data_IF_804111107138
#
_entry.id   IF_804111107138
#
_cell.length_a   1.000
_cell.length_b   1.000
_cell.length_c   1.000
_cell.angle_alpha   90.00
_cell.angle_beta   90.00
_cell.angle_gamma   90.00
#
_symmetry.space_group_name_H-M   'P 1'
#
loop_
_entity.id
_entity.type
_entity.pdbx_description
1 polymer ?
#
# COMPACT_ATOMS: atom_id res chain seq x y z
N UNK A 1 -37.79 -4.38 19.34
CA UNK A 1 -37.73 -5.02 18.29
C UNK A 1 -36.85 -6.58 19.39
N UNK A 2 -36.13 -6.08 19.62
CA UNK A 2 -34.71 -6.91 20.59
C UNK A 2 -35.12 -7.43 21.49
N UNK A 3 -36.12 -6.76 22.80
CA UNK A 3 -36.92 -7.35 23.58
C UNK A 3 -37.92 -7.97 23.26
N UNK A 4 -38.14 -8.54 21.88
CA UNK A 4 -39.41 -9.42 21.75
C UNK A 4 -38.56 -10.35 20.92
N UNK A 5 -37.51 -10.28 20.63
CA UNK A 5 -36.70 -11.31 19.63
C UNK A 5 -35.43 -11.02 20.50
N UNK A 6 -34.68 -11.66 21.13
CA UNK A 6 -33.29 -11.40 21.65
C UNK A 6 -32.26 -11.59 20.67
N UNK A 7 -32.33 -12.76 19.86
CA UNK A 7 -31.67 -13.19 18.55
C UNK A 7 -31.21 -12.32 18.18
N UNK A 8 -31.79 -10.94 17.29
CA UNK A 8 -31.64 -9.71 17.01
C UNK A 8 -30.70 -8.58 17.46
N UNK A 9 -30.40 -9.17 19.19
CA UNK A 9 -29.18 -8.42 19.25
C UNK A 9 -27.58 -8.58 18.77
N UNK A 10 -27.32 -9.33 18.33
CA UNK A 10 -25.88 -10.06 17.52
C UNK A 10 -25.97 -9.52 15.81
N UNK A 11 -27.10 -9.12 15.69
CA UNK A 11 -26.92 -8.51 14.04
C UNK A 11 -26.96 -7.14 14.69
N UNK A 12 -27.58 -6.68 15.37
CA UNK A 12 -27.86 -5.34 15.52
C UNK A 12 -26.48 -4.57 16.21
N UNK A 13 -25.70 -4.94 17.15
CA UNK A 13 -24.78 -4.90 17.44
C UNK A 13 -23.07 -4.92 17.07
N UNK A 14 -23.46 -5.57 15.70
CA UNK A 14 -22.61 -5.41 15.10
C UNK A 14 -22.56 -4.04 14.18
N UNK A 15 -23.56 -3.08 13.83
CA UNK A 15 -24.22 -1.93 13.28
C UNK A 15 -24.06 -0.69 14.34
N UNK A 16 -24.51 -1.03 15.21
CA UNK A 16 -25.16 -0.13 16.44
C UNK A 16 -24.12 0.11 17.75
N UNK A 17 -23.63 1.05 18.20
CA UNK A 17 -22.92 1.02 19.64
C UNK A 17 -24.10 2.24 20.67
N UNK A 18 -23.87 1.36 21.60
CA UNK A 18 -25.31 2.41 22.82
C UNK A 18 -25.23 3.85 22.37
N UNK A 19 -24.14 4.72 22.19
CA UNK A 19 -23.75 5.95 22.09
C UNK A 19 -24.50 6.22 20.29
N UNK A 20 -24.82 5.28 19.62
CA UNK A 20 -25.63 5.23 18.10
C UNK A 20 -26.90 5.64 18.51
N UNK A 21 -27.54 5.90 19.94
CA UNK A 21 -28.74 6.25 20.03
C UNK A 21 -28.72 7.33 20.73
N UNK A 22 -30.23 8.39 20.41
CA UNK A 22 -30.12 10.15 20.53
C UNK A 22 -30.13 10.17 22.23
N UNK A 23 -31.40 9.33 22.51
CA UNK A 23 -31.38 9.04 24.35
C UNK A 23 -30.58 8.90 24.91
N UNK A 24 -30.47 8.95 25.68
CA UNK A 24 -29.32 8.40 26.87
C UNK A 24 -30.55 7.26 27.45
N UNK A 25 -31.45 7.52 27.94
CA UNK A 25 -32.45 5.89 28.01
C UNK A 25 -31.97 4.71 27.03
N UNK A 26 -32.13 5.11 25.85
CA UNK A 26 -31.98 3.61 24.61
C UNK A 26 -30.21 3.34 25.47
N UNK A 27 -29.34 4.06 25.28
CA UNK A 27 -27.85 4.35 25.45
C UNK A 27 -27.65 3.01 26.67
N UNK A 28 -28.46 3.03 27.78
CA UNK A 28 -28.36 2.57 29.02
C UNK A 28 -28.81 1.32 28.67
N UNK A 29 -30.38 1.04 28.03
CA UNK A 29 -30.67 -0.18 27.32
C UNK A 29 -29.87 -0.86 27.01
N UNK A 30 -29.25 -0.18 25.82
CA UNK A 30 -28.87 -1.07 24.65
C UNK A 30 -27.45 -1.68 25.25
N UNK A 31 -26.90 -0.92 26.27
CA UNK A 31 -25.60 -1.50 26.89
C UNK A 31 -26.01 -2.23 27.66
N UNK A 32 -26.94 -2.12 28.72
CA UNK A 32 -27.45 -3.84 29.14
C UNK A 32 -27.92 -4.88 28.61
N UNK A 33 -28.40 -4.56 27.23
CA UNK A 33 -28.67 -5.66 26.56
C UNK A 33 -27.34 -6.63 25.97
N UNK A 34 -26.43 -5.68 25.55
CA UNK A 34 -25.03 -5.85 25.12
C UNK A 34 -24.34 -7.05 26.33
N UNK A 35 -24.37 -6.12 27.47
CA UNK A 35 -23.63 -6.91 28.81
C UNK A 35 -24.66 -8.56 28.93
N UNK A 36 -25.70 -8.31 29.10
CA UNK A 36 -26.71 -9.92 29.09
C UNK A 36 -26.35 -11.07 27.89
N UNK A 37 -26.31 -9.73 26.44
CA UNK A 37 -25.90 -11.40 26.03
C UNK A 37 -24.46 -11.79 26.27
N UNK A 38 -23.38 -10.89 25.97
CA UNK A 38 -22.13 -11.66 26.61
C UNK A 38 -22.17 -12.34 27.56
N UNK A 39 -22.95 -11.96 28.58
CA UNK A 39 -23.15 -13.10 29.50
C UNK A 39 -23.76 -14.38 29.18
N UNK A 40 -24.49 -14.78 27.99
CA UNK A 40 -25.25 -15.40 27.64
C UNK A 40 -26.51 -15.50 28.46
N UNK A 41 -26.69 -14.61 28.89
CA UNK A 41 -28.37 -14.82 29.79
C UNK A 41 -29.18 -13.73 28.70
N UNK A 42 -30.82 -14.42 29.11
CA UNK A 42 -32.11 -13.98 28.01
C UNK A 42 -32.30 -12.58 28.42
N UNK A 43 -32.34 -12.17 27.24
CA UNK A 43 -32.90 -10.38 27.20
C UNK A 43 -34.17 -10.69 27.21
N UNK A 44 -34.69 -10.45 28.65
CA UNK A 44 -35.68 -9.93 28.80
C UNK A 44 -36.42 -8.24 29.47
N UNK A 45 -37.73 -8.71 29.71
CA UNK A 45 -38.09 -7.13 30.52
C UNK A 45 -37.49 -7.19 31.91
N UNK A 46 -37.40 -8.39 32.29
CA UNK A 46 -37.27 -9.19 33.96
C UNK A 46 -35.38 -8.66 34.11
N UNK A 47 -34.85 -9.79 33.19
CA UNK A 47 -33.62 -9.36 33.37
C UNK A 47 -32.89 -8.42 33.09
N UNK A 48 -33.36 -7.08 31.83
CA UNK A 48 -33.40 -5.93 32.13
C UNK A 48 -33.24 -5.50 33.07
N UNK A 49 -34.44 -5.34 33.95
CA UNK A 49 -34.33 -4.67 35.26
C UNK A 49 -33.70 -4.98 35.88
N UNK A 50 -33.28 -6.13 36.24
CA UNK A 50 -32.27 -6.45 37.44
C UNK A 50 -30.86 -5.82 36.81
N UNK A 51 -30.36 -6.33 35.38
CA UNK A 51 -28.86 -5.86 34.84
C UNK A 51 -28.65 -4.09 35.37
N UNK A 52 -30.11 -3.30 34.30
CA UNK A 52 -30.04 -1.84 35.14
C UNK A 52 -30.04 -1.69 36.16
N UNK A 53 -30.61 -2.14 37.32
CA UNK A 53 -30.77 -1.88 38.40
C UNK A 53 -29.25 -1.95 38.96
N UNK A 54 -28.51 -3.43 38.99
CA UNK A 54 -27.20 -3.56 39.53
C UNK A 54 -26.16 -2.47 39.09
N UNK A 55 -26.44 -1.85 37.56
CA UNK A 55 -25.43 -0.79 37.20
C UNK A 55 -25.57 0.61 37.52
N UNK A 56 -27.28 0.82 38.49
CA UNK A 56 -27.82 1.74 39.04
C UNK A 56 -27.84 2.75 37.89
N UNK A 57 -28.60 2.37 36.64
CA UNK A 57 -28.62 3.24 35.82
C UNK A 57 -30.27 2.95 35.81
N UNK A 58 -31.09 2.26 36.27
CA UNK A 58 -32.56 1.72 35.76
C UNK A 58 -33.28 3.00 36.02
N UNK A 59 -33.14 4.71 36.74
CA UNK A 59 -33.78 5.23 36.42
C UNK A 59 -33.48 5.92 35.49
N UNK A 60 -32.16 6.10 34.94
CA UNK A 60 -31.71 7.33 33.47
C UNK A 60 -32.24 6.13 32.51
N UNK A 61 -32.88 5.16 32.48
CA UNK A 61 -33.28 4.16 31.47
C UNK A 61 -34.59 4.47 30.98
N UNK A 62 -35.24 5.45 32.40
CA UNK A 62 -36.67 5.36 32.39
C UNK A 62 -37.53 4.58 33.10
N UNK A 63 -36.86 3.62 33.85
CA UNK A 63 -37.51 3.41 35.13
C UNK A 63 -38.36 1.60 34.65
N UNK A 64 -39.26 0.83 35.00
CA UNK A 64 -39.90 -0.46 34.79
C UNK A 64 -41.14 -0.10 33.69
N UNK A 65 -41.36 1.13 34.08
CA UNK A 65 -42.49 1.56 33.25
C UNK A 65 -42.41 1.89 31.60
N UNK A 66 -41.43 2.33 31.37
CA UNK A 66 -40.90 2.45 29.92
C UNK A 66 -40.06 1.15 29.35
N UNK A 67 -39.58 0.40 29.78
CA UNK A 67 -39.11 -1.18 29.42
C UNK A 67 -40.21 -1.79 29.01
N UNK A 68 -41.54 -1.51 30.14
CA UNK A 68 -42.68 -2.36 29.19
C UNK A 68 -43.24 -1.44 28.15
N UNK A 69 -43.49 -0.80 27.88
CA UNK A 69 -43.73 0.21 26.93
C UNK A 69 -42.74 0.15 25.61
N UNK A 70 -41.70 0.02 25.69
CA UNK A 70 -40.75 -0.14 24.68
C UNK A 70 -41.08 -2.00 24.30
N UNK A 71 -41.21 -2.82 24.83
CA UNK A 71 -41.67 -4.18 24.69
C UNK A 71 -42.86 -4.24 23.74
N UNK A 72 -43.96 -3.46 23.79
CA UNK A 72 -44.91 -3.19 23.30
C UNK A 72 -45.43 -2.47 21.59
N UNK A 73 -43.90 -1.29 22.48
CA UNK A 73 -44.06 -0.44 21.09
C UNK A 73 -44.05 -0.64 19.51
N UNK A 74 -43.29 -1.75 19.12
CA UNK A 74 -43.03 -2.56 17.45
C UNK A 74 -43.45 -3.83 17.82
N UNK A 75 -44.82 -3.75 16.33
CA UNK A 75 -45.37 -4.71 16.04
C UNK A 75 -45.10 -6.51 15.30
N UNK A 76 -43.48 -5.87 14.87
CA UNK A 76 -43.04 -6.83 14.38
C UNK A 76 -41.53 -6.65 14.99
N UNK A 77 -40.66 -8.08 14.27
CA UNK A 77 -39.41 -7.98 14.55
C UNK A 77 -38.58 -8.07 13.26
N UNK A 78 -39.94 -8.41 11.88
CA UNK A 78 -39.35 -8.52 10.69
C UNK A 78 -38.30 -7.26 10.05
N UNK A 79 -38.50 -6.17 10.32
CA UNK A 79 -37.85 -5.06 10.18
C UNK A 79 -37.06 -4.65 10.69
N UNK A 80 -36.00 -5.29 11.69
CA UNK A 80 -35.17 -5.17 12.61
C UNK A 80 -33.85 -4.31 11.76
N UNK A 81 -33.46 -4.90 10.57
CA UNK A 81 -32.13 -4.37 9.85
C UNK A 81 -32.69 -3.13 9.19
N UNK A 82 -33.76 -2.60 8.74
CA UNK A 82 -34.74 -1.34 8.55
C UNK A 82 -34.42 -0.22 9.72
N UNK A 83 -34.86 -0.78 11.08
CA UNK A 83 -34.39 0.15 12.17
C UNK A 83 -33.29 0.47 12.53
N UNK A 84 -32.29 -0.33 12.01
CA UNK A 84 -31.05 -0.39 12.51
C UNK A 84 -30.12 0.44 11.61
N UNK A 85 -30.41 0.64 10.34
CA UNK A 85 -30.39 1.48 9.36
C UNK A 85 -31.01 3.15 9.58
N UNK A 86 -32.07 3.10 10.10
CA UNK A 86 -32.32 4.62 10.52
C UNK A 86 -31.62 4.99 11.84
N UNK A 87 -31.49 4.34 12.87
CA UNK A 87 -31.00 4.55 13.57
C UNK A 87 -28.99 4.66 13.49
N UNK A 88 -28.63 4.17 12.46
CA UNK A 88 -26.75 3.87 12.07
C UNK A 88 -27.09 5.38 10.97
N UNK A 89 -27.66 5.68 10.49
CA UNK A 89 -27.87 6.92 9.69
C UNK A 89 -27.98 8.24 10.48
N UNK A 90 -29.09 8.13 11.93
CA UNK A 90 -29.21 9.11 12.26
C UNK A 90 -27.70 9.51 13.25
N UNK A 91 -27.12 8.30 14.04
CA UNK A 91 -26.23 8.53 14.49
C UNK A 91 -25.14 9.05 13.59
N UNK A 92 -24.96 8.28 12.51
CA UNK A 92 -23.77 9.05 11.54
C UNK A 92 -24.08 10.60 10.95
N UNK A 93 -25.22 10.89 10.93
CA UNK A 93 -25.02 12.61 11.15
C UNK A 93 -24.83 13.55 12.02
N UNK A 94 -24.98 12.66 13.26
CA UNK A 94 -24.96 13.24 14.29
C UNK A 94 -23.08 13.54 14.85
N UNK A 95 -22.87 12.65 14.52
CA UNK A 95 -21.08 12.82 14.55
C UNK A 95 -20.49 13.74 13.75
N UNK A 96 -21.35 13.50 12.26
CA UNK A 96 -20.64 14.26 11.11
C UNK A 96 -20.72 15.62 11.77
N UNK A 97 -21.86 15.97 12.54
CA UNK A 97 -21.61 17.33 13.07
C UNK A 97 -21.26 17.81 14.53
N UNK A 98 -21.20 16.50 15.20
CA UNK A 98 -19.90 16.83 16.27
C UNK A 98 -18.30 17.05 15.80
N UNK A 99 -18.12 16.21 14.88
CA UNK A 99 -16.97 16.34 14.15
C UNK A 99 -16.32 17.66 13.39
N UNK A 100 -17.45 18.30 12.79
CA UNK A 100 -17.81 19.52 12.04
C UNK A 100 -17.38 20.69 12.98
N UNK A 101 -17.87 21.13 13.97
CA UNK A 101 -18.34 21.71 15.43
C UNK A 101 -16.77 21.72 16.15
N UNK A 102 -16.44 20.42 16.23
CA UNK A 102 -14.97 20.64 16.68
C UNK A 102 -13.62 21.07 15.90
N UNK A 103 -13.55 20.57 14.37
CA UNK A 103 -13.17 21.05 13.38
C UNK A 103 -12.67 22.74 13.56
N UNK A 104 -14.22 23.24 13.50
CA UNK A 104 -14.33 24.86 13.67
C UNK A 104 -13.89 25.06 15.08
N UNK A 105 -14.14 24.71 16.05
CA UNK A 105 -12.99 25.08 17.23
C UNK A 105 -12.06 25.07 17.06
N UNK A 106 -11.11 23.75 16.65
CA UNK A 106 -9.86 24.04 16.56
C UNK A 106 -8.92 25.26 15.37
N UNK A 107 -10.09 25.11 14.82
CA UNK A 107 -9.80 26.59 13.70
C UNK A 107 -9.75 27.87 14.54
N UNK A 108 -10.58 28.06 15.51
CA UNK A 108 -10.54 29.24 16.22
C UNK A 108 -9.17 29.06 17.57
N UNK A 109 -8.56 27.93 17.51
CA UNK A 109 -7.63 27.95 18.64
C UNK A 109 -5.98 28.53 17.48
N UNK A 110 -5.36 29.71 18.31
CA UNK A 110 -4.17 29.82 17.82
C UNK A 110 -2.91 29.60 17.94
N UNK A 111 -2.80 28.74 19.25
CA UNK A 111 -2.36 27.62 19.25
C UNK A 111 -1.84 26.61 18.51
N UNK A 112 -2.65 26.04 17.59
CA UNK A 112 -2.68 25.32 17.23
C UNK A 112 -2.20 25.58 15.30
N UNK A 113 -0.72 24.88 15.04
CA UNK A 113 -0.44 25.00 13.54
C UNK A 113 -1.37 24.90 12.47
N UNK A 114 -1.62 25.66 11.15
CA UNK A 114 -2.78 25.30 10.99
C UNK A 114 -2.46 24.14 10.10
N UNK A 115 -1.63 23.43 9.59
CA UNK A 115 -0.95 22.22 8.87
C UNK A 115 -2.03 20.93 9.70
N UNK A 116 -1.17 21.18 11.35
CA UNK A 116 -1.83 20.05 12.25
C UNK A 116 -3.63 20.32 12.22
N UNK A 117 -3.88 21.43 12.21
CA UNK A 117 -5.72 21.67 12.13
C UNK A 117 -6.44 21.18 10.69
N UNK A 118 -5.41 20.72 9.44
CA UNK A 118 -5.90 20.47 8.25
C UNK A 118 -6.04 19.07 8.08
N UNK A 119 -4.56 18.03 8.97
CA UNK A 119 -4.24 17.24 8.99
C UNK A 119 -5.04 16.39 9.55
N UNK A 120 -5.75 16.85 10.79
CA UNK A 120 -6.52 16.09 12.08
C UNK A 120 -8.27 16.59 11.35
N UNK A 121 -8.48 17.47 10.74
CA UNK A 121 -9.77 17.30 10.36
C UNK A 121 -9.93 16.37 9.17
N UNK A 122 -8.99 16.41 8.04
CA UNK A 122 -9.02 15.47 7.29
C UNK A 122 -9.22 13.99 7.51
N UNK A 123 -8.45 13.54 9.21
CA UNK A 123 -8.21 12.42 9.84
C UNK A 123 -9.69 11.68 10.04
N UNK A 124 -10.60 12.74 11.01
CA UNK A 124 -11.26 12.64 11.31
C UNK A 124 -12.94 12.70 10.65
N UNK A 125 -13.00 13.40 9.12
CA UNK A 125 -13.70 12.83 8.31
C UNK A 125 -13.55 11.97 7.83
N UNK A 126 -12.27 11.27 7.39
CA UNK A 126 -12.18 10.05 6.79
C UNK A 126 -12.53 8.83 7.77
N UNK A 127 -12.25 9.19 8.99
CA UNK A 127 -12.72 7.98 10.08
C UNK A 127 -14.34 7.78 10.04
N UNK A 128 -14.98 9.21 9.99
CA UNK A 128 -16.52 8.84 9.47
C UNK A 128 -16.88 7.94 8.31
N UNK A 129 -16.02 8.37 7.67
CA UNK A 129 -16.81 7.76 5.73
C UNK A 129 -15.86 6.10 6.32
N UNK A 130 -15.41 5.54 6.40
CA UNK A 130 -14.74 4.44 7.10
C UNK A 130 -15.82 3.72 8.26
N UNK A 131 -16.28 3.91 8.76
CA UNK A 131 -17.50 3.70 9.53
C UNK A 131 -18.76 2.78 9.01
N UNK A 132 -18.71 3.11 7.64
CA UNK A 132 -19.65 2.73 6.83
C UNK A 132 -19.02 1.16 6.17
N UNK A 133 -18.00 0.18 6.26
CA UNK A 133 -17.44 -0.55 5.47
C UNK A 133 -17.16 -1.35 6.94
N UNK A 134 -18.23 -2.03 7.31
CA UNK A 134 -18.34 -2.52 8.38
C UNK A 134 -17.87 -4.27 7.81
N UNK A 135 -16.51 -4.68 8.01
CA UNK A 135 -15.73 -5.95 7.40
C UNK A 135 -16.82 -6.93 8.48
N UNK A 136 -17.70 -7.23 7.96
CA UNK A 136 -18.43 -8.40 8.10
C UNK A 136 -17.68 -9.75 7.98
N UNK A 137 -18.34 -10.91 8.35
CA UNK A 137 -17.81 -12.23 7.93
C UNK A 137 -18.50 -12.19 6.46
N UNK A 138 -17.87 -12.17 5.20
CA UNK A 138 -18.11 -12.48 4.11
C UNK A 138 -18.66 -14.10 3.56
N UNK A 139 -19.99 -14.38 3.23
CA UNK A 139 -20.18 -16.02 2.93
C UNK A 139 -19.48 -15.97 2.13
N UNK A 140 -19.08 -17.46 2.18
CA UNK A 140 -18.13 -18.36 1.43
C UNK A 140 -18.82 -18.41 0.08
N UNK A 141 -20.23 -18.40 0.04
CA UNK A 141 -20.78 -18.64 -1.06
C UNK A 141 -20.65 -17.42 -2.11
N UNK A 142 -20.40 -16.04 -1.39
CA UNK A 142 -20.23 -15.54 -2.35
C UNK A 142 -19.39 -15.01 -3.13
N UNK A 143 -17.91 -15.24 -2.26
CA UNK A 143 -16.49 -15.25 -2.51
C UNK A 143 -15.79 -16.21 -3.51
N UNK A 144 -17.16 -17.82 -3.23
CA UNK A 144 -16.73 -18.73 -4.32
C UNK A 144 -17.14 -18.27 -5.34
N UNK A 145 -18.43 -17.69 -5.94
CA UNK A 145 -19.17 -17.14 -7.29
C UNK A 145 -18.27 -16.07 -7.43
N UNK A 146 -16.90 -15.00 -7.23
CA UNK A 146 -16.18 -14.14 -7.54
C UNK A 146 -14.77 -14.75 -8.04
N UNK A 147 -14.29 -16.10 -6.86
CA UNK A 147 -13.62 -16.77 -7.27
C UNK A 147 -13.79 -17.40 -8.73
N UNK A 148 -14.53 -18.04 -9.11
CA UNK A 148 -15.09 -18.56 -10.37
C UNK A 148 -14.88 -18.07 -11.83
N UNK A 149 -16.18 -16.79 -11.27
CA UNK A 149 -15.81 -15.51 -12.53
C UNK A 149 -14.27 -15.21 -12.43
N UNK A 150 -13.36 -14.97 -11.84
CA UNK A 150 -12.30 -14.96 -12.11
C UNK A 150 -11.46 -15.61 -12.38
N UNK A 151 -11.89 -17.13 -12.34
CA UNK A 151 -10.96 -18.01 -13.35
C UNK A 151 -11.06 -18.42 -14.39
N UNK A 152 -12.93 -18.07 -14.86
CA UNK A 152 -13.53 -18.17 -16.59
C UNK A 152 -12.65 -16.71 -16.77
N UNK A 153 -12.84 -15.87 -16.49
CA UNK A 153 -11.70 -14.28 -17.30
C UNK A 153 -10.37 -14.97 -17.78
N UNK A 154 -9.85 -15.60 -16.89
CA UNK A 154 -8.43 -16.16 -16.99
C UNK A 154 -8.20 -17.31 -18.21
N UNK A 155 -9.03 -18.58 -17.59
CA UNK A 155 -9.57 -19.51 -19.32
C UNK A 155 -9.54 -18.71 -20.05
N UNK A 156 -10.56 -18.08 -19.96
CA UNK A 156 -10.78 -16.84 -21.60
C UNK A 156 -10.03 -16.18 -22.11
N UNK A 157 -9.18 -15.55 -21.32
CA UNK A 157 -7.59 -14.82 -21.60
C UNK A 157 -6.09 -15.68 -21.36
N UNK A 158 -6.56 -16.57 -21.81
CA UNK A 158 -5.08 -17.53 -21.68
C UNK A 158 -3.88 -16.73 -22.18
N UNK A 159 -2.92 -16.92 -21.57
CA UNK A 159 -1.98 -15.89 -22.49
C UNK A 159 -1.57 -14.53 -21.51
N UNK A 160 -2.84 -14.10 -21.08
CA UNK A 160 -2.52 -12.80 -20.50
C UNK A 160 -2.02 -13.05 -19.07
N UNK A 161 -1.07 -12.02 -18.58
CA UNK A 161 -0.53 -12.56 -16.97
C UNK A 161 -2.10 -11.69 -16.00
N UNK A 162 -2.00 -12.74 -15.10
CA UNK A 162 -3.22 -12.39 -14.02
C UNK A 162 -3.24 -11.21 -12.92
N UNK A 163 -2.08 -10.37 -13.21
CA UNK A 163 -2.10 -9.58 -12.31
C UNK A 163 -1.16 -8.57 -13.27
N UNK A 164 -0.71 -6.89 -12.63
CA UNK A 164 -0.46 -5.97 -13.21
C UNK A 164 0.98 -6.67 -14.17
N UNK A 165 1.43 -6.61 -15.16
CA UNK A 165 2.50 -7.29 -15.91
C UNK A 165 4.19 -6.45 -15.92
N UNK A 166 4.71 -6.61 -15.28
CA UNK A 166 6.32 -6.08 -15.63
C UNK A 166 6.58 -5.66 -16.43
N UNK A 167 6.36 -6.15 -17.36
CA UNK A 167 6.49 -6.05 -18.30
C UNK A 167 8.26 -7.00 -18.37
N UNK A 168 8.57 -7.98 -18.43
CA UNK A 168 9.67 -8.97 -18.17
C UNK A 168 8.97 -10.66 -18.00
N UNK A 169 8.91 -11.01 -18.86
CA UNK A 169 8.45 -12.40 -19.14
C UNK A 169 8.90 -13.18 -18.59
N UNK A 170 10.15 -13.38 -18.00
CA UNK A 170 10.36 -14.42 -16.93
C UNK A 170 9.70 -14.35 -15.36
N UNK A 171 9.96 -13.28 -15.03
CA UNK A 171 9.45 -12.43 -13.96
C UNK A 171 8.41 -12.46 -13.93
N UNK A 172 7.39 -11.89 -15.03
CA UNK A 172 5.63 -12.08 -14.96
C UNK A 172 5.55 -13.69 -14.77
N UNK A 173 6.46 -14.70 -15.84
CA UNK A 173 5.83 -16.40 -15.14
C UNK A 173 5.83 -16.55 -13.99
N UNK A 174 7.05 -15.98 -13.67
CA UNK A 174 7.53 -16.68 -11.85
C UNK A 174 6.25 -15.30 -11.11
N UNK A 175 5.91 -14.68 -11.19
CA UNK A 175 5.04 -13.66 -10.21
C UNK A 175 3.56 -13.80 -10.46
N UNK A 176 2.72 -14.03 -11.23
CA UNK A 176 1.93 -14.36 -12.21
C UNK A 176 1.72 -12.46 -12.40
N UNK A 177 2.90 -11.56 -12.87
CA UNK A 177 2.13 -10.35 -12.74
C UNK A 177 1.92 -9.92 -11.38
N UNK A 178 1.96 -8.78 -11.20
CA UNK A 178 1.93 -8.04 -9.39
C UNK A 178 0.65 -7.78 -8.90
N UNK A 179 0.25 -8.39 -8.65
CA UNK A 179 -1.49 -8.95 -8.13
C UNK A 179 -1.62 -7.18 -7.07
N UNK A 180 -3.20 -7.05 -7.27
CA UNK A 180 -3.65 -5.91 -6.52
C UNK A 180 -3.57 -6.43 -5.11
N UNK A 181 -3.48 -5.56 -4.36
CA UNK A 181 -3.17 -5.67 -2.61
C UNK A 181 -1.73 -6.25 -2.43
N UNK A 182 -0.83 -6.29 -3.07
CA UNK A 182 0.79 -6.73 -3.28
C UNK A 182 1.47 -5.68 -2.35
N UNK A 183 2.26 -6.04 -1.57
CA UNK A 183 3.44 -4.77 -1.07
C UNK A 183 4.53 -5.99 -1.35
N UNK A 184 5.27 -5.04 -2.25
CA UNK A 184 6.66 -5.92 -2.95
C UNK A 184 7.83 -5.09 -2.40
N UNK A 185 8.50 -5.80 -1.61
CA UNK A 185 10.12 -5.00 -1.50
C UNK A 185 10.97 -5.27 -2.00
N UNK A 186 11.98 -4.25 -2.90
CA UNK A 186 12.52 -4.59 -3.88
C UNK A 186 14.20 -3.82 -3.47
N UNK A 187 14.78 -4.87 -2.58
CA UNK A 187 16.04 -4.34 -2.07
C UNK A 187 17.28 -4.37 -2.93
N UNK A 188 17.81 -3.37 -2.27
CA UNK A 188 20.00 -3.68 -3.63
C UNK A 188 20.64 -3.09 -2.34
N UNK A 189 22.06 -3.04 -2.75
CA UNK A 189 22.93 -2.12 -2.32
C UNK A 189 23.35 -0.94 -3.34
N UNK A 190 23.64 0.45 -2.33
CA UNK A 190 23.71 1.43 -3.03
C UNK A 190 24.04 1.10 -4.90
N UNK A 191 24.19 2.13 -6.16
CA UNK A 191 24.59 1.85 -7.06
C UNK A 191 24.54 0.40 -7.84
N UNK A 192 23.44 -0.56 -7.48
CA UNK A 192 23.33 -1.76 -8.10
C UNK A 192 22.37 -1.55 -8.78
N UNK A 193 21.57 -0.64 -9.33
CA UNK A 193 20.46 -0.11 -10.42
C UNK A 193 18.69 -0.48 -9.61
N UNK A 194 18.57 -0.64 -8.69
CA UNK A 194 17.49 -0.51 -8.00
C UNK A 194 16.68 0.28 -8.41
N UNK A 195 16.94 1.50 -8.22
CA UNK A 195 15.83 2.55 -9.05
C UNK A 195 15.24 2.76 -10.27
N UNK A 196 16.66 2.21 -10.99
CA UNK A 196 16.86 2.02 -12.37
C UNK A 196 15.73 0.93 -12.89
N UNK A 197 15.40 -0.47 -12.03
CA UNK A 197 14.54 -1.10 -12.37
C UNK A 197 13.67 -1.30 -12.32
N UNK A 198 12.99 -0.46 -10.87
CA UNK A 198 11.81 -0.04 -10.64
C UNK A 198 11.29 1.22 -11.43
N UNK A 199 11.78 2.55 -11.94
CA UNK A 199 11.40 3.16 -12.95
C UNK A 199 11.19 2.00 -14.32
N UNK A 200 11.97 1.23 -14.94
CA UNK A 200 11.88 0.56 -15.98
C UNK A 200 10.82 0.14 -16.06
N UNK A 201 10.22 -0.92 -14.64
CA UNK A 201 9.00 -1.47 -14.21
C UNK A 201 7.69 -0.13 -14.33
N UNK A 202 7.73 0.47 -13.78
CA UNK A 202 6.84 1.83 -13.97
C UNK A 202 6.88 2.29 -15.32
N UNK A 203 7.73 2.32 -15.92
CA UNK A 203 7.14 2.55 -17.42
C UNK A 203 6.94 1.59 -18.34
N UNK A 204 7.15 0.65 -18.38
CA UNK A 204 6.50 -0.56 -19.15
C UNK A 204 5.05 -0.98 -18.98
N UNK A 205 4.83 -0.88 -17.24
CA UNK A 205 3.38 -0.76 -16.79
C UNK A 205 2.47 0.60 -17.71
N UNK A 206 3.00 1.65 -16.88
CA UNK A 206 2.29 2.97 -17.58
C UNK A 206 2.34 3.15 -19.14
N UNK A 207 3.19 2.01 -19.84
CA UNK A 207 3.05 2.15 -21.43
C UNK A 207 2.41 0.76 -22.40
N UNK A 208 2.13 0.11 -21.53
CA UNK A 208 1.16 -1.18 -21.75
C UNK A 208 -0.20 -1.03 -22.42
N UNK A 209 -0.99 -1.57 -22.95
CA UNK A 209 -1.90 -1.26 -24.19
C UNK A 209 -2.80 -1.13 -23.44
N UNK A 210 -3.21 -1.44 -21.99
CA UNK A 210 -4.30 -0.63 -21.09
C UNK A 210 -3.93 0.38 -19.98
N UNK A 211 -3.06 0.86 -20.56
CA UNK A 211 -2.80 2.62 -19.70
C UNK A 211 -2.44 2.90 -18.19
N UNK A 212 -1.77 1.81 -17.68
CA UNK A 212 -1.84 1.51 -16.01
C UNK A 212 -1.69 3.01 -15.56
N UNK A 213 -2.35 3.13 -14.80
CA UNK A 213 -1.90 4.68 -13.96
C UNK A 213 -0.88 4.41 -12.84
N UNK A 214 0.79 5.24 -12.51
CA UNK A 214 1.68 4.55 -11.53
C UNK A 214 1.78 5.92 -11.10
N UNK A 215 2.07 5.93 -10.05
CA UNK A 215 2.29 7.07 -8.94
C UNK A 215 3.84 6.75 -8.13
N UNK A 216 4.50 7.71 -8.11
CA UNK A 216 6.01 7.39 -7.99
C UNK A 216 6.28 8.34 -6.88
N UNK A 217 6.25 8.09 -5.68
CA UNK A 217 7.23 8.87 -4.42
C UNK A 217 8.63 8.43 -4.70
N UNK A 218 9.27 9.54 -4.85
CA UNK A 218 10.53 9.81 -5.08
C UNK A 218 11.15 10.56 -4.10
N UNK A 219 11.68 9.84 -2.85
CA UNK A 219 12.10 10.97 -1.57
C UNK A 219 13.60 11.14 -1.32
N UNK A 220 14.68 10.44 -2.67
CA UNK A 220 15.60 10.64 -2.87
C UNK A 220 16.23 11.59 -4.17
N UNK A 221 15.79 11.35 -5.00
CA UNK A 221 15.66 12.09 -6.60
C UNK A 221 14.95 13.04 -6.82
N UNK A 222 15.06 14.22 -7.39
CA UNK A 222 13.94 15.12 -7.77
C UNK A 222 13.39 14.96 -9.25
N UNK A 223 12.36 14.98 -9.40
CA UNK A 223 11.23 14.19 -10.51
C UNK A 223 11.63 14.52 -12.09
N UNK A 224 12.82 15.64 -12.21
CA UNK A 224 13.61 15.81 -13.33
C UNK A 224 14.51 15.24 -13.74
N UNK A 225 15.24 14.19 -12.72
CA UNK A 225 16.24 13.42 -12.48
C UNK A 225 15.81 12.23 -12.89
N UNK A 226 14.25 11.76 -12.26
CA UNK A 226 13.43 10.25 -12.97
C UNK A 226 13.28 10.49 -13.93
N UNK A 227 12.76 12.00 -14.68
CA UNK A 227 12.20 11.34 -16.06
C UNK A 227 13.40 11.86 -16.55
N UNK A 228 14.48 12.30 -16.62
CA UNK A 228 15.55 12.12 -17.58
C UNK A 228 16.43 11.00 -17.63
N UNK A 229 16.17 9.89 -16.80
CA UNK A 229 16.51 8.63 -16.87
C UNK A 229 15.48 7.04 -17.20
N UNK A 230 13.86 8.00 -17.06
CA UNK A 230 12.77 7.22 -18.19
C UNK A 230 13.39 7.59 -19.40
N UNK A 231 13.64 9.09 -19.43
CA UNK A 231 13.74 9.16 -21.68
C UNK A 231 14.95 8.31 -21.73
N UNK A 232 16.11 7.89 -21.26
CA UNK A 232 17.44 7.47 -21.49
C UNK A 232 17.01 6.14 -21.73
N UNK A 233 15.98 5.59 -21.36
CA UNK A 233 15.65 4.24 -20.92
C UNK A 233 14.82 3.93 -22.21
N UNK A 234 13.52 4.76 -22.42
CA UNK A 234 12.58 4.61 -23.36
C UNK A 234 13.43 4.67 -24.77
N UNK A 235 14.07 6.01 -25.21
CA UNK A 235 15.42 6.40 -26.26
C UNK A 235 16.42 5.38 -26.92
N UNK A 236 16.52 4.34 -25.54
CA UNK A 236 18.42 4.00 -25.88
C UNK A 236 19.03 5.19 -26.09
N UNK A 237 18.93 6.48 -25.10
CA UNK A 237 19.78 7.97 -25.13
C UNK A 237 21.19 7.68 -24.14
N UNK A 238 22.19 7.84 -24.74
CA UNK A 238 23.30 7.56 -23.65
C UNK A 238 22.92 8.89 -22.65
N UNK A 239 23.03 8.37 -21.29
CA UNK A 239 22.82 9.16 -20.27
C UNK A 239 23.70 9.98 -19.61
N UNK A 240 25.26 9.57 -20.17
CA UNK A 240 26.80 10.49 -20.68
C UNK A 240 26.51 11.83 -21.03
N UNK A 241 26.17 11.26 -22.30
CA UNK A 241 25.46 12.35 -23.59
C UNK A 241 25.14 13.46 -23.21
N UNK A 242 23.91 12.97 -22.92
CA UNK A 242 22.80 13.71 -22.56
C UNK A 242 23.31 14.66 -20.80
N UNK A 243 23.79 14.62 -20.17
CA UNK A 243 24.44 14.88 -19.05
C UNK A 243 25.32 15.82 -19.47
N UNK A 244 26.73 15.88 -20.50
CA UNK A 244 27.71 16.24 -20.75
C UNK A 244 27.09 17.13 -21.73
N UNK A 245 25.85 17.25 -22.26
CA UNK A 245 25.41 17.97 -24.04
C UNK A 245 26.33 17.70 -25.35
N UNK A 246 27.16 16.50 -25.22
CA UNK A 246 27.42 15.57 -25.94
C UNK A 246 26.53 14.61 -27.51
N UNK A 247 25.42 15.12 -26.99
CA UNK A 247 24.68 14.14 -27.89
C UNK A 247 24.85 14.50 -29.48
N UNK A 248 24.40 13.43 -30.23
CA UNK A 248 24.06 13.33 -31.58
C UNK A 248 22.73 13.73 -32.45
N UNK A 249 22.62 14.04 -33.22
CA UNK A 249 21.42 14.57 -33.93
C UNK A 249 20.56 13.05 -33.92
N UNK A 250 21.18 11.98 -33.80
CA UNK A 250 19.90 10.68 -33.69
C UNK A 250 20.11 10.42 -32.65
N UNK A 251 21.04 11.09 -31.15
CA UNK A 251 20.29 10.94 -29.86
C UNK A 251 19.62 12.23 -29.79
N UNK A 252 19.27 13.07 -30.57
CA UNK A 252 18.38 13.97 -30.76
C UNK A 252 16.95 13.86 -30.82
N UNK A 253 16.85 12.62 -32.35
CA UNK A 253 15.80 12.13 -32.67
C UNK A 253 15.23 11.06 -32.13
N UNK A 254 15.95 10.08 -31.05
CA UNK A 254 15.19 9.07 -30.14
C UNK A 254 14.96 9.68 -28.74
N UNK A 255 15.57 10.83 -28.68
CA UNK A 255 14.90 11.63 -27.44
C UNK A 255 13.74 12.16 -27.54
N UNK A 256 13.45 12.93 -29.00
CA UNK A 256 12.26 13.33 -28.78
C UNK A 256 10.66 12.10 -28.83
N UNK A 257 11.65 11.38 -29.64
CA UNK A 257 10.26 10.28 -29.84
C UNK A 257 9.94 9.30 -28.39
N UNK A 258 10.90 9.11 -27.32
CA UNK A 258 11.08 8.87 -25.59
C UNK A 258 10.11 9.22 -25.53
N UNK A 259 10.22 11.75 -25.27
CA UNK A 259 9.47 12.44 -24.80
C UNK A 259 8.46 12.02 -25.13
N UNK A 260 7.39 12.17 -26.50
CA UNK A 260 6.35 11.96 -26.98
C UNK A 260 5.68 10.32 -26.43
N UNK A 261 6.67 9.90 -26.71
CA UNK A 261 5.73 8.60 -25.70
C UNK A 261 5.69 8.59 -24.47
N UNK A 262 6.61 9.03 -23.78
CA UNK A 262 5.99 9.05 -21.81
C UNK A 262 4.70 10.30 -21.69
N UNK A 263 5.18 11.17 -22.73
CA UNK A 263 3.90 12.28 -22.57
C UNK A 263 2.51 11.53 -22.51
N UNK A 264 2.23 10.98 -23.01
CA UNK A 264 1.05 9.83 -23.33
C UNK A 264 0.69 9.31 -22.41
N UNK A 265 1.68 8.63 -21.25
CA UNK A 265 1.30 7.80 -20.16
C UNK A 265 0.87 8.37 -19.07
N UNK A 266 0.30 8.10 -18.38
CA UNK A 266 -0.18 8.45 -16.88
C UNK A 266 0.49 8.16 -15.89
N UNK A 267 2.22 8.55 -15.56
CA UNK A 267 2.97 8.75 -14.61
C UNK A 267 2.76 9.53 -13.71
N UNK A 268 2.34 9.75 -12.48
CA UNK A 268 2.48 10.71 -11.83
C UNK A 268 3.46 11.13 -10.44
N UNK A 269 4.81 12.00 -10.66
CA UNK A 269 5.74 12.06 -9.66
C UNK A 269 5.41 13.29 -8.88
N UNK A 270 5.75 12.24 -7.31
CA UNK A 270 6.20 13.19 -5.87
C UNK A 270 7.30 13.15 -5.80
N UNK A 271 7.73 14.17 -5.24
CA UNK A 271 9.51 14.41 -5.25
C UNK A 271 9.20 15.19 -3.58
N UNK A 272 8.41 15.47 -2.67
CA UNK A 272 8.65 15.84 -1.64
C UNK A 272 9.67 15.16 -0.39
N UNK A 273 10.77 15.65 -0.21
CA UNK A 273 11.11 14.79 0.75
C UNK A 273 10.98 14.92 2.74
N UNK A 274 11.09 13.48 2.94
CA UNK A 274 10.74 13.03 4.52
C UNK A 274 9.16 12.95 4.50
N UNK A 275 8.45 12.84 3.35
CA UNK A 275 7.04 12.95 3.62
C UNK A 275 6.53 11.52 4.69
N UNK A 276 5.42 12.45 5.55
CA UNK A 276 4.77 11.44 6.46
C UNK A 276 3.89 10.25 5.88
N UNK A 277 3.95 9.21 6.31
CA UNK A 277 3.06 7.74 5.90
C UNK A 277 1.73 8.24 5.50
N UNK A 278 1.10 9.26 6.60
CA UNK A 278 -0.44 9.50 6.45
C UNK A 278 -0.54 10.57 4.95
N UNK A 279 0.13 11.16 5.34
CA UNK A 279 0.09 12.36 4.03
C UNK A 279 0.28 11.61 2.42
N UNK A 280 1.36 10.04 2.28
CA UNK A 280 1.88 9.69 0.77
C UNK A 280 0.27 9.04 0.88
N UNK A 281 -0.22 8.53 1.98
CA UNK A 281 -1.86 7.85 1.73
C UNK A 281 -2.54 8.80 1.10
N UNK A 282 -2.48 10.18 1.78
CA UNK A 282 -4.02 10.98 1.62
C UNK A 282 -4.03 11.35 0.16
N UNK A 283 -2.00 11.57 -0.63
CA UNK A 283 -1.67 11.61 -1.78
C UNK A 283 -2.42 10.84 -3.05
N UNK A 284 -2.16 9.49 -2.40
CA UNK A 284 -2.46 8.28 -3.47
C UNK A 284 -3.70 7.81 -3.38
N UNK A 285 -4.54 8.25 -2.64
CA UNK A 285 -6.22 8.59 -2.61
C UNK A 285 -6.77 9.56 -3.22
N UNK A 286 -6.46 10.62 -3.25
CA UNK A 286 -6.80 11.48 -4.30
C UNK A 286 -6.23 11.32 -5.42
N UNK A 287 -4.66 11.01 -6.06
CA UNK A 287 -4.96 10.54 -7.03
C UNK A 287 -5.65 9.32 -7.98
N UNK A 288 -6.05 8.24 -6.94
CA UNK A 288 -6.96 7.32 -7.56
C UNK A 288 -8.32 7.85 -7.74
N UNK A 289 -8.71 8.95 -6.84
CA UNK A 289 -9.91 9.38 -7.29
C UNK A 289 -9.82 10.22 -8.54
N UNK A 290 -8.86 10.94 -8.82
CA UNK A 290 -9.09 12.22 -10.18
C UNK A 290 -8.20 11.19 -10.83
N UNK A 291 -7.29 10.43 -11.26
CA UNK A 291 -6.98 9.71 -12.12
C UNK A 291 -7.07 8.16 -12.77
N UNK A 292 -7.83 7.52 -11.07
CA UNK A 292 -7.49 6.05 -11.13
C UNK A 292 -5.64 6.20 -10.89
N UNK A 293 -5.65 4.44 -10.57
CA UNK A 293 -4.29 4.33 -9.47
C UNK A 293 -3.61 2.89 -9.35
N UNK A 294 -3.22 2.64 -10.28
CA UNK A 294 -3.09 1.01 -10.43
C UNK A 294 -1.60 0.38 -9.97
N UNK A 295 -0.54 1.24 -9.71
CA UNK A 295 0.69 0.95 -9.07
C UNK A 295 0.74 1.89 -8.65
N UNK A 296 1.64 1.72 -7.63
CA UNK A 296 2.65 2.87 -6.48
C UNK A 296 3.83 2.06 -6.14
N UNK A 297 5.03 3.05 -6.52
CA UNK A 297 6.34 3.28 -6.14
C UNK A 297 6.99 3.81 -5.86
N UNK A 298 8.01 3.56 -4.72
CA UNK A 298 8.66 4.37 -3.37
C UNK A 298 9.98 4.06 -3.32
N UNK A 299 10.57 5.54 -3.65
CA UNK A 299 11.71 5.07 -3.74
C UNK A 299 12.58 6.46 -2.23
N UNK A 300 12.97 5.95 -1.02
CA UNK A 300 12.90 4.47 -0.78
C UNK A 300 12.58 4.48 0.52
N UNK A 301 12.13 3.26 1.11
CA UNK A 301 10.70 3.22 2.34
C UNK A 301 11.64 3.85 3.38
N UNK A 302 13.26 4.05 3.64
CA UNK A 302 13.78 4.74 4.72
C UNK A 302 13.55 5.98 5.37
N UNK A 303 13.02 6.89 3.72
CA UNK A 303 13.43 8.00 3.93
C UNK A 303 11.43 8.68 4.57
N UNK A 304 10.51 7.95 4.46
CA UNK A 304 9.65 8.11 5.13
C UNK A 304 9.47 8.24 6.23
N UNK A 305 8.62 9.18 6.79
CA UNK A 305 8.62 9.77 8.18
C UNK A 305 6.90 8.84 9.17
N UNK A 306 7.51 8.09 9.86
CA UNK A 306 5.88 7.36 11.00
C UNK A 306 5.45 8.30 11.22
N UNK A 307 3.98 8.50 12.05
CA UNK A 307 3.03 9.40 12.45
C UNK A 307 3.42 9.78 13.68
N UNK A 308 4.37 9.28 14.64
CA UNK A 308 4.52 9.64 15.95
C UNK A 308 5.39 11.20 16.04
N UNK A 309 5.66 11.07 16.87
CA UNK A 309 6.01 12.43 17.66
C UNK A 309 7.92 12.62 17.10
N UNK A 310 8.33 13.55 16.84
CA UNK A 310 9.90 13.10 16.37
C UNK A 310 11.02 12.66 17.74
N UNK A 311 10.34 11.98 18.63
CA UNK A 311 10.96 11.63 19.80
C UNK A 311 10.59 10.06 19.54
N UNK A 312 10.68 9.31 18.64
CA UNK A 312 10.74 7.76 18.97
C UNK A 312 12.11 7.30 18.75
N UNK A 313 13.01 6.99 20.02
CA UNK A 313 14.05 6.13 19.58
C UNK A 313 14.31 5.06 19.28
N UNK A 314 13.18 4.52 18.56
CA UNK A 314 12.99 3.44 18.31
C UNK A 314 12.91 3.59 16.81
N UNK A 315 14.27 3.27 15.58
CA UNK A 315 13.61 3.48 14.01
C UNK A 315 13.12 2.47 13.75
N UNK A 316 13.37 0.79 14.27
CA UNK A 316 12.72 -0.58 14.09
C UNK A 316 11.33 -0.05 14.22
N UNK A 317 10.39 0.24 15.19
CA UNK A 317 9.21 0.39 15.70
C UNK A 317 8.58 1.11 14.28
N UNK A 318 9.26 2.15 13.87
CA UNK A 318 8.57 3.55 13.24
C UNK A 318 8.79 2.44 11.56
N UNK A 319 9.96 1.83 11.36
CA UNK A 319 9.84 1.00 10.12
C UNK A 319 8.88 0.21 9.87
N UNK A 320 8.25 -0.85 11.28
CA UNK A 320 7.58 -1.52 11.53
C UNK A 320 6.00 -1.10 11.24
N UNK A 321 5.83 0.24 11.32
CA UNK A 321 4.28 1.01 11.27
C UNK A 321 4.26 1.34 9.60
N UNK A 322 5.66 1.61 9.25
CA UNK A 322 5.49 2.17 7.53
C UNK A 322 4.94 0.92 7.37
N UNK A 323 5.88 -0.32 7.00
CA UNK A 323 5.27 -1.32 6.67
C UNK A 323 4.40 -1.29 6.74
N UNK A 324 3.54 -2.24 7.77
CA UNK A 324 2.07 -2.75 7.33
C UNK A 324 0.93 -1.36 7.37
N UNK A 325 1.29 0.24 7.19
CA UNK A 325 0.43 1.36 6.76
C UNK A 325 0.47 1.03 4.96
N UNK A 326 1.90 0.41 4.82
CA UNK A 326 2.38 0.28 3.30
C UNK A 326 1.30 -0.59 2.82
N UNK A 327 0.75 -1.86 4.05
CA UNK A 327 0.16 -3.11 3.17
C UNK A 327 -1.33 -2.69 2.92
N UNK A 328 -1.56 -1.89 4.51
CA UNK A 328 -3.14 -1.32 4.63
C UNK A 328 -3.34 -0.63 3.36
N UNK A 329 -2.19 0.49 2.31
CA UNK A 329 -2.51 1.05 1.62
C UNK A 329 -2.58 0.53 0.28
N UNK A 330 -2.00 -0.77 0.13
CA UNK A 330 -2.43 -1.80 -1.37
C UNK A 330 -3.21 -2.40 -0.73
N UNK A 331 -3.86 -3.07 0.09
CA UNK A 331 -5.31 -3.08 0.08
C UNK A 331 -6.18 -2.25 0.02
N UNK A 332 -5.92 -0.95 0.74
CA UNK A 332 -7.35 -0.19 0.74
C UNK A 332 -7.38 -0.07 -1.11
N UNK A 333 -6.37 0.46 -1.38
CA UNK A 333 -6.42 1.30 -2.96
C UNK A 333 -6.34 0.32 -3.86
N UNK A 334 -6.36 -1.58 -3.05
CA UNK A 334 -6.73 -2.27 -4.51
C UNK A 334 -5.19 -2.05 -5.61
N UNK A 335 -4.20 -1.67 -5.39
CA UNK A 335 -3.37 -1.46 -6.12
C UNK A 335 -2.03 -2.31 -5.46
N UNK A 336 -1.16 -2.87 -6.56
CA UNK A 336 0.47 -3.11 -5.96
C UNK A 336 1.17 -2.01 -5.66
N UNK A 337 1.87 -2.15 -4.23
CA UNK A 337 2.89 -1.30 -3.83
C UNK A 337 4.30 -1.69 -3.88
N UNK A 338 5.58 -0.63 -4.84
CA UNK A 338 6.48 -1.22 -4.59
C UNK A 338 6.86 -0.62 -4.01
N UNK A 339 8.09 -0.58 -2.59
CA UNK A 339 8.56 -0.43 -1.95
C UNK A 339 10.47 -0.36 -2.35
N UNK A 340 11.09 0.42 -2.18
CA UNK A 340 12.44 -0.02 -3.02
C UNK A 340 12.73 -0.10 -1.11
N UNK A 341 13.80 -0.69 -0.71
CA UNK A 341 14.66 -0.68 0.14
C UNK A 341 16.41 -0.85 0.13
N UNK A 342 17.20 0.05 0.71
CA UNK A 342 18.46 -0.64 1.35
C UNK A 342 18.97 -2.00 1.52
N UNK A 343 19.83 -2.31 1.40
CA UNK A 343 20.70 -3.79 2.25
C UNK A 343 21.43 -2.79 3.14
N UNK A 344 21.67 -3.51 4.49
CA UNK A 344 22.61 -3.59 4.83
C UNK A 344 24.68 -3.44 4.74
N UNK A 345 25.08 -2.80 4.82
CA UNK A 345 26.57 -2.91 5.08
C UNK A 345 27.21 -4.42 4.75
N UNK A 346 26.93 -5.23 6.11
CA UNK A 346 26.95 -6.64 6.37
C UNK A 346 26.90 -7.75 5.07
N UNK A 347 26.36 -7.48 4.23
CA UNK A 347 26.60 -8.27 2.76
C UNK A 347 27.98 -8.22 1.95
N UNK A 348 28.29 -7.39 2.08
CA UNK A 348 29.83 -6.95 1.92
C UNK A 348 30.92 -7.46 2.42
N UNK A 349 30.90 -8.12 3.44
CA UNK A 349 31.49 -8.62 4.37
C UNK A 349 31.21 -10.27 4.61
N UNK A 350 30.55 -10.53 3.71
CA UNK A 350 30.66 -12.07 3.70
C UNK A 350 30.99 -12.64 2.41
N UNK A 351 32.16 -13.65 2.60
CA UNK A 351 32.31 -14.77 1.49
C UNK A 351 31.59 -14.62 -0.07
N UNK A 352 30.02 -14.86 0.39
CA UNK A 352 28.90 -14.99 -0.71
C UNK A 352 27.92 -13.66 -0.15
N UNK A 353 28.62 -13.07 -1.11
CA UNK A 353 28.00 -11.55 -1.07
C UNK A 353 26.39 -11.31 -1.63
N UNK A 354 25.79 -12.75 -1.70
CA UNK A 354 24.50 -12.63 -2.20
C UNK A 354 23.72 -12.49 -0.98
N UNK A 355 22.43 -11.37 -1.44
CA UNK A 355 21.70 -10.87 -0.25
C UNK A 355 20.95 -11.69 0.05
N UNK A 356 20.74 -11.18 1.23
CA UNK A 356 19.55 -12.50 1.89
C UNK A 356 18.16 -12.05 2.79
N UNK A 357 17.41 -12.45 3.42
CA UNK A 357 16.29 -11.26 4.43
C UNK A 357 16.81 -10.73 5.52
N UNK A 358 17.64 -11.56 6.04
CA UNK A 358 18.52 -10.24 7.22
C UNK A 358 19.04 -9.51 7.03
N UNK A 359 19.53 -9.10 5.42
CA UNK A 359 20.07 -8.15 5.27
C UNK A 359 19.44 -6.84 4.77
N UNK A 360 18.22 -6.77 5.39
CA UNK A 360 17.06 -5.90 4.46
C UNK A 360 17.36 -5.24 6.13
N UNK A 361 17.36 -3.66 6.08
CA UNK A 361 17.99 -2.99 7.91
C UNK A 361 16.59 -2.88 8.18
N UNK A 362 16.48 -3.37 9.65
CA UNK A 362 15.31 -3.18 10.88
C UNK A 362 14.52 -4.28 9.73
N UNK A 363 14.59 -5.28 9.40
CA UNK A 363 13.79 -6.26 8.60
C UNK A 363 12.43 -6.95 9.18
N UNK A 364 12.60 -6.99 10.89
CA UNK A 364 11.81 -8.20 11.08
C UNK A 364 9.99 -7.95 10.73
N UNK A 365 9.99 -6.98 10.34
CA UNK A 365 8.83 -6.88 10.00
C UNK A 365 8.19 -6.30 8.77
N UNK A 366 9.78 -6.13 7.94
CA UNK A 366 9.25 -6.06 6.70
C UNK A 366 8.71 -7.20 5.69
N UNK A 367 9.63 -8.13 6.72
CA UNK A 367 9.68 -9.78 5.85
C UNK A 367 8.13 -10.62 6.12
N UNK A 368 7.13 -9.64 7.67
CA UNK A 368 6.25 -10.46 7.54
C UNK A 368 5.36 -9.80 6.67
N UNK A 369 5.17 -8.89 6.50
CA UNK A 369 4.33 -7.54 6.18
C UNK A 369 4.03 -7.77 4.10
N UNK A 370 5.75 -7.88 3.62
CA UNK A 370 5.53 -7.90 2.64
C UNK A 370 4.78 -9.31 1.79
N UNK A 371 4.40 -9.26 0.95
CA UNK A 371 4.21 -10.28 -0.31
C UNK A 371 4.84 -10.98 -0.72
N UNK A 372 6.00 -10.42 -1.55
CA UNK A 372 7.49 -10.29 -2.26
C UNK A 372 8.12 -9.83 -1.91
N UNK A 373 9.23 -10.35 -1.76
CA UNK A 373 10.66 -9.77 -1.52
C UNK A 373 11.22 -10.25 -2.73
N UNK A 374 12.33 -9.13 -3.08
CA UNK A 374 13.14 -9.18 -4.56
C UNK A 374 14.48 -8.66 -4.26
N UNK A 375 15.48 -9.40 -4.14
CA UNK A 375 17.16 -8.54 -4.59
C UNK A 375 16.98 -8.33 -5.65
N UNK A 376 17.68 -7.00 -6.08
CA UNK A 376 18.94 -7.01 -7.22
C UNK A 376 20.17 -7.33 -6.80
N UNK A 377 20.72 -8.44 -7.34
CA UNK A 377 22.03 -8.61 -7.24
C UNK A 377 23.08 -8.68 -8.51
N UNK A 378 24.27 -8.11 -8.52
CA UNK A 378 25.29 -8.42 -9.73
C UNK A 378 26.64 -8.77 -9.23
N UNK A 379 26.91 -9.51 -9.93
CA UNK A 379 28.12 -10.21 -9.60
C UNK A 379 29.34 -9.52 -9.97
N UNK A 380 29.32 -8.50 -10.41
CA UNK A 380 30.94 -8.55 -11.09
C UNK A 380 30.71 -6.82 -10.46
N UNK A 381 29.47 -6.33 -9.68
CA UNK A 381 29.52 -4.93 -8.48
C UNK A 381 30.74 -5.02 -7.20
N UNK A 382 30.57 -6.72 -7.22
CA UNK A 382 31.06 -7.04 -5.75
C UNK A 382 32.36 -7.52 -6.30
N UNK A 383 32.86 -8.16 -7.16
CA UNK A 383 34.07 -8.49 -7.95
C UNK A 383 35.35 -7.12 -8.04
N UNK A 384 34.86 -6.21 -8.56
CA UNK A 384 35.52 -4.95 -8.65
C UNK A 384 36.63 -4.52 -7.50
N UNK A 385 36.29 -4.94 -6.37
CA UNK A 385 36.97 -4.33 -5.29
C UNK A 385 38.29 -5.39 -4.82
N UNK A 386 38.77 -6.74 -5.33
CA UNK A 386 40.07 -7.41 -5.07
C UNK A 386 40.37 -7.34 -5.63
N UNK A 387 41.24 -6.41 -6.80
CA UNK A 387 42.39 -6.37 -8.20
C UNK A 387 43.05 -4.93 -7.91
N UNK A 388 42.86 -3.59 -7.52
CA UNK A 388 43.59 -2.56 -7.90
C UNK A 388 44.09 -1.77 -6.36
N UNK A 389 44.21 -2.64 -5.38
CA UNK A 389 44.87 -1.64 -4.43
C UNK A 389 46.83 -1.88 -4.32
N UNK A 390 47.28 -2.38 -5.70
CA UNK A 390 49.05 -2.31 -6.17
C UNK A 390 49.63 -1.88 -6.82
N UNK A 391 48.59 -1.29 -8.16
CA UNK A 391 49.26 -0.17 -8.85
C UNK A 391 49.07 1.14 -9.35
N UNK A 392 49.94 1.88 -8.77
CA UNK A 392 49.83 3.08 -8.64
C UNK A 392 50.77 4.00 -10.23
N UNK A 393 50.75 2.83 -11.03
CA UNK A 393 51.50 3.28 -12.78
C UNK A 393 51.50 2.36 -13.50
N UNK A 394 50.22 2.13 -13.85
CA UNK A 394 49.44 1.84 -15.19
C UNK A 394 48.44 2.90 -15.80
N UNK A 395 49.05 3.23 -17.10
CA UNK A 395 48.31 4.06 -17.95
C UNK A 395 47.23 4.00 -18.38
N UNK A 396 46.32 5.26 -18.29
CA UNK A 396 45.02 5.31 -19.07
C UNK A 396 44.80 4.51 -20.60
N UNK A 397 44.44 3.44 -20.02
CA UNK A 397 44.06 2.41 -21.22
C UNK A 397 42.25 2.70 -21.33
N UNK A 398 41.98 2.64 -22.47
CA UNK A 398 40.58 3.16 -22.54
C UNK A 398 40.20 1.89 -22.21
N UNK A 399 39.19 1.48 -20.78
CA UNK A 399 38.45 -0.05 -21.01
C UNK A 399 37.88 -0.21 -21.86
N UNK A 400 37.42 -1.17 -22.59
CA UNK A 400 36.43 -1.75 -23.57
C UNK A 400 35.45 -1.96 -23.26
N UNK A 401 34.12 -1.51 -23.73
CA UNK A 401 32.43 -1.32 -23.02
C UNK A 401 32.15 -2.72 -22.98
N UNK A 402 32.37 -2.91 -22.13
CA UNK A 402 31.61 -4.06 -21.37
C UNK A 402 30.94 -3.73 -20.10
N UNK A 403 30.50 -2.43 -20.79
CA UNK A 403 29.65 -2.00 -19.60
C UNK A 403 27.59 -2.79 -19.50
N UNK A 404 27.86 -3.43 -20.09
CA UNK A 404 26.20 -4.09 -20.34
C UNK A 404 26.37 -5.86 -18.93
N UNK A 405 26.11 -5.59 -18.28
CA UNK A 405 26.05 -6.98 -17.25
C UNK A 405 24.64 -7.75 -17.02
N UNK A 406 25.09 -9.26 -16.72
CA UNK A 406 24.14 -9.30 -15.90
C UNK A 406 23.00 -8.95 -14.78
N UNK A 407 22.19 -9.24 -14.43
CA UNK A 407 21.48 -8.95 -13.23
C UNK A 407 20.23 -10.01 -12.38
N UNK A 408 20.91 -10.32 -11.65
CA UNK A 408 20.14 -11.34 -10.79
C UNK A 408 18.68 -10.52 -10.12
N UNK A 409 17.60 -11.06 -10.57
CA UNK A 409 15.85 -10.62 -9.75
C UNK A 409 16.26 -11.84 -8.52
N UNK A 410 16.65 -11.97 -7.63
CA UNK A 410 16.25 -13.09 -6.70
C UNK A 410 15.15 -13.19 -5.95
N UNK A 411 13.70 -13.86 -6.38
CA UNK A 411 12.80 -13.54 -5.09
C UNK A 411 13.04 -14.55 -3.84
N UNK A 412 12.96 -13.96 -2.88
CA UNK A 412 13.65 -14.43 -1.52
C UNK A 412 12.22 -15.11 -1.47
N UNK A 413 10.90 -14.14 -0.75
CA UNK A 413 9.72 -14.40 -0.89
C UNK A 413 8.55 -14.25 -1.56
N UNK A 414 7.88 -14.89 -1.80
CA UNK A 414 6.48 -15.08 -2.43
C UNK A 414 5.90 -15.58 -2.16
N UNK A 415 4.07 -15.13 -1.23
CA UNK A 415 3.16 -15.61 -0.68
C UNK A 415 2.85 -16.95 -1.95
N UNK A 416 2.48 -16.13 -3.03
CA UNK A 416 1.29 -16.59 -3.72
C UNK A 416 1.89 -17.57 -5.12
N UNK A 417 2.97 -17.70 -4.66
CA UNK A 417 4.21 -18.35 -6.15
C UNK A 417 5.42 -19.13 -5.70
N UNK A 418 6.27 -19.41 -6.27
CA UNK A 418 7.52 -20.03 -6.53
C UNK A 418 8.41 -18.93 -6.01
N UNK A 419 9.81 -19.07 -5.15
CA UNK A 419 11.08 -18.34 -5.07
C UNK A 419 12.03 -18.87 -6.25
N UNK A 420 12.53 -18.14 -6.29
CA UNK A 420 13.45 -18.44 -7.66
C UNK A 420 14.77 -17.23 -8.00
N UNK A 421 15.61 -17.61 -8.88
CA UNK A 421 15.79 -16.24 -9.62
C UNK A 421 15.60 -16.09 -10.96
N UNK A 422 15.59 -14.68 -11.45
CA UNK A 422 15.42 -13.87 -12.90
C UNK A 422 16.39 -13.68 -13.35
N UNK A 423 17.53 -13.57 -14.71
CA UNK A 423 18.34 -12.84 -15.05
C UNK A 423 18.24 -11.65 -16.30
N UNK A 424 18.25 -10.85 -15.88
CA UNK A 424 17.71 -9.47 -17.02
C UNK A 424 19.35 -9.24 -17.54
N UNK A 425 19.05 -8.25 -18.30
CA UNK A 425 20.48 -7.47 -18.85
C UNK A 425 20.57 -6.20 -18.69
N UNK A 426 21.63 -5.96 -17.94
CA UNK A 426 21.43 -4.24 -17.87
C UNK A 426 22.52 -3.62 -18.65
N UNK A 427 21.71 -2.60 -19.33
CA UNK A 427 22.39 -1.39 -19.99
C UNK A 427 22.53 -0.49 -19.61
N UNK A 428 23.76 -0.36 -18.54
CA UNK A 428 24.26 0.76 -17.73
C UNK A 428 24.16 2.52 -18.27
N UNK A 429 24.59 2.13 -19.32
CA UNK A 429 24.65 4.00 -20.29
C UNK A 429 23.12 4.52 -20.73
N UNK A 430 22.08 3.31 -21.05
CA UNK A 430 20.96 4.00 -20.94
C UNK A 430 19.74 4.06 -20.00
N UNK A 431 20.64 3.37 -17.87
CA UNK A 431 19.79 2.95 -17.18
C UNK A 431 18.62 2.37 -17.54
N UNK A 432 18.41 1.29 -18.55
CA UNK A 432 17.55 -0.26 -19.11
C UNK A 432 17.87 -1.40 -18.66
N UNK A 433 16.86 -2.45 -18.49
CA UNK A 433 17.07 -3.14 -18.33
C UNK A 433 16.20 -4.26 -19.52
N UNK A 434 16.48 -5.40 -20.01
CA UNK A 434 15.75 -6.04 -20.86
C UNK A 434 16.08 -7.55 -20.35
N UNK A 435 15.17 -8.68 -21.26
CA UNK A 435 14.97 -10.31 -21.13
C UNK A 435 16.22 -10.35 -21.69
N UNK A 436 16.89 -11.44 -21.22
CA UNK A 436 17.71 -12.34 -21.71
C UNK A 436 17.54 -12.96 -23.25
N UNK A 437 17.48 -12.79 -24.03
CA UNK A 437 17.10 -13.89 -25.43
C UNK A 437 18.23 -14.75 -25.15
N UNK A 438 17.62 -16.21 -24.80
CA UNK A 438 18.40 -17.20 -24.68
C UNK A 438 18.35 -18.42 -26.38
N UNK A 439 17.56 -18.02 -27.46
CA UNK A 439 17.30 -18.11 -28.82
C UNK A 439 18.53 -18.13 -29.25
N UNK A 440 19.45 -17.44 -29.13
CA UNK A 440 20.69 -17.17 -29.74
C UNK A 440 21.42 -17.67 -29.17
N UNK A 441 21.90 -18.17 -27.93
CA UNK A 441 23.22 -18.39 -27.13
C UNK A 441 23.60 -19.59 -27.52
N UNK A 442 22.80 -20.61 -27.95
CA UNK A 442 23.21 -22.26 -28.74
C UNK A 442 24.16 -21.77 -30.32
N UNK A 443 23.54 -20.92 -30.70
CA UNK A 443 24.85 -20.40 -31.96
C UNK A 443 25.95 -20.01 -32.23
N UNK A 444 26.63 -19.69 -30.82
CA UNK A 444 28.11 -19.22 -30.70
C UNK A 444 28.73 -19.95 -30.46
#
# INVERSE_FOLDING_TARGET
AIIIDPELINTTQEVLLPESFYRGAHQHIFRAMMHLNEDNKEIDVVTLMDQLSSEGSLNEAGGPQYLAELSTSVPTTRNVQYYTDIVFKHALKRKLIQTADSIANDGYNDELELDTILSDAERRILELSSTRESDGFKDIRDVLGQVYETAEELDQNSGQTPGIPTGYRDLDQMTAGFNRNDLIILAARPSVGKTAFALNIAQKVATHEDMYTVGIFSLEMGADQLATRMICSSGNVDSNRLRTGTMTEEDWSRFTIAVGKLSRTKIFIDDTPGIRINDLRSKCRRLKQEHGLDMIVIDYLQLIQGSGSRFSDNRQQEVSEISRTLKAIARELECPVIALSQLSRGVEQRQDKRPMMSDIRESGSIEQDADIVAFLYRDDYYNRGEGDEDDDDAGFEPQTNDDNGEIEIIIAKQRNGPTGTVKLHFMKQYNKFTDIDYAHADML
#
